data_IF_387107129763
#
_entry.id   IF_387107129763
#
_cell.length_a   1.000
_cell.length_b   1.000
_cell.length_c   1.000
_cell.angle_alpha   90.00
_cell.angle_beta   90.00
_cell.angle_gamma   90.00
#
_symmetry.space_group_name_H-M   'P 1'
#
loop_
_entity.id
_entity.type
_entity.pdbx_description
1 polymer ?
#
# COMPACT_ATOMS: atom_id res chain seq x y z
N UNK A 1 4.93 27.47 5.24
CA UNK A 1 6.31 26.83 5.96
C UNK A 1 7.00 25.23 5.95
N UNK A 2 5.73 24.47 5.12
CA UNK A 2 6.02 23.46 4.89
C UNK A 2 7.01 22.63 3.80
N UNK A 3 7.23 23.33 2.93
CA UNK A 3 7.76 22.87 1.68
C UNK A 3 9.37 22.27 2.07
N UNK A 4 10.09 23.20 2.65
CA UNK A 4 11.70 23.02 3.07
C UNK A 4 11.74 21.81 3.79
N UNK A 5 11.03 21.11 4.81
CA UNK A 5 10.82 20.17 5.55
C UNK A 5 10.55 18.90 4.88
N UNK A 6 9.69 18.35 3.61
CA UNK A 6 9.33 17.72 2.73
C UNK A 6 10.57 17.16 2.14
N UNK A 7 11.58 18.13 1.77
CA UNK A 7 13.13 17.33 1.27
C UNK A 7 14.03 17.16 2.26
N UNK A 8 14.21 17.66 3.06
CA UNK A 8 14.75 17.03 4.18
C UNK A 8 14.17 15.71 4.69
N UNK A 9 12.84 15.45 4.55
CA UNK A 9 12.83 14.06 5.35
C UNK A 9 13.05 12.89 4.13
N UNK A 10 12.70 13.71 3.00
CA UNK A 10 12.95 12.58 1.67
C UNK A 10 14.55 11.87 1.66
N UNK A 11 15.67 12.91 1.82
CA UNK A 11 17.06 12.79 2.07
C UNK A 11 17.48 11.60 3.30
N UNK A 12 16.49 12.40 4.17
CA UNK A 12 16.80 11.42 5.54
C UNK A 12 16.75 9.65 5.56
N UNK A 13 14.76 9.94 4.85
CA UNK A 13 14.90 8.37 4.68
C UNK A 13 15.54 7.52 3.80
N UNK A 14 16.15 8.01 2.52
CA UNK A 14 17.20 7.88 2.06
C UNK A 14 18.27 7.26 2.74
N UNK A 15 18.99 8.32 3.19
CA UNK A 15 19.91 7.92 4.43
C UNK A 15 19.69 6.80 5.01
N UNK A 16 18.70 6.78 5.75
CA UNK A 16 18.19 5.66 6.71
C UNK A 16 18.21 4.05 5.77
N UNK A 17 17.50 3.94 4.81
CA UNK A 17 17.43 3.74 3.60
C UNK A 17 19.20 2.47 3.48
N UNK A 18 19.89 3.31 3.17
CA UNK A 18 20.88 3.34 2.82
C UNK A 18 22.10 2.12 3.89
N UNK A 19 21.88 3.47 4.90
CA UNK A 19 21.97 2.66 6.21
C UNK A 19 21.76 1.56 6.77
N UNK A 20 20.36 1.08 6.65
CA UNK A 20 19.98 -0.05 6.59
C UNK A 20 20.32 -1.39 5.77
N UNK A 21 21.17 -1.03 4.42
CA UNK A 21 21.52 -2.20 4.01
C UNK A 21 22.83 -2.31 4.50
N UNK A 22 23.84 -0.71 4.47
CA UNK A 22 25.23 -1.04 5.00
C UNK A 22 25.35 -1.56 6.13
N UNK A 23 24.86 -0.84 7.32
CA UNK A 23 25.14 -1.65 8.54
C UNK A 23 25.23 -2.87 9.00
N UNK A 24 23.94 -3.90 8.60
CA UNK A 24 24.03 -5.50 8.55
C UNK A 24 25.47 -5.68 7.29
N UNK A 25 25.85 -5.54 6.76
CA UNK A 25 26.89 -5.72 6.09
C UNK A 25 28.67 -6.02 6.65
N UNK A 26 28.37 -4.75 7.12
CA UNK A 26 29.47 -4.22 8.05
C UNK A 26 29.32 -4.61 9.50
N UNK A 27 28.40 -5.10 9.98
CA UNK A 27 28.31 -5.95 11.51
C UNK A 27 27.76 -7.12 11.85
N UNK A 28 27.44 -7.58 10.39
CA UNK A 28 26.86 -8.99 10.55
C UNK A 28 25.41 -9.11 11.54
N UNK A 29 25.36 -9.98 12.18
CA UNK A 29 23.72 -10.50 13.01
C UNK A 29 24.04 -9.73 14.29
N UNK A 30 24.73 -8.92 14.83
CA UNK A 30 24.85 -7.70 15.85
C UNK A 30 24.17 -7.15 15.58
N UNK A 31 23.74 -6.50 14.61
CA UNK A 31 22.68 -5.27 14.19
C UNK A 31 21.17 -5.81 14.32
N UNK A 32 20.76 -6.99 14.50
CA UNK A 32 19.35 -7.58 15.03
C UNK A 32 18.55 -6.81 16.19
N UNK A 33 19.06 -6.39 17.23
CA UNK A 33 18.58 -5.70 17.99
C UNK A 33 17.66 -4.15 17.02
N UNK A 34 18.42 -3.50 16.75
CA UNK A 34 18.30 -2.35 16.13
C UNK A 34 16.93 -2.26 15.21
N UNK A 35 16.26 -3.77 14.66
CA UNK A 35 14.75 -4.17 14.06
C UNK A 35 13.55 -3.59 15.37
N UNK A 36 13.57 -3.01 16.83
CA UNK A 36 12.89 -2.21 17.83
C UNK A 36 12.57 -1.27 16.98
N UNK A 37 13.41 -0.62 16.61
CA UNK A 37 13.01 0.54 15.76
C UNK A 37 11.95 0.67 14.68
N UNK A 38 11.95 -0.10 13.75
CA UNK A 38 11.35 -0.30 12.89
C UNK A 38 10.06 -1.45 13.18
N UNK A 39 9.83 -2.00 14.61
CA UNK A 39 8.57 -2.23 14.87
C UNK A 39 8.20 -1.48 15.47
N UNK A 40 8.43 -0.55 16.20
CA UNK A 40 7.90 0.81 16.64
C UNK A 40 7.49 1.79 15.83
N UNK A 41 8.44 2.18 14.53
CA UNK A 41 8.14 2.84 13.71
C UNK A 41 6.26 2.49 12.88
N UNK A 42 6.06 1.19 12.46
CA UNK A 42 5.19 -0.07 12.24
C UNK A 42 4.32 0.81 12.89
N UNK A 43 3.91 -0.06 14.10
CA UNK A 43 3.57 -0.12 14.93
C UNK A 43 2.38 1.73 15.44
N UNK A 44 3.20 2.75 15.44
CA UNK A 44 2.73 4.03 15.59
C UNK A 44 2.04 4.47 13.66
N UNK A 45 2.32 3.78 12.77
CA UNK A 45 1.80 3.84 11.52
C UNK A 45 0.24 3.00 11.57
N UNK A 46 0.65 2.01 11.84
CA UNK A 46 -0.98 1.14 12.01
C UNK A 46 -2.00 1.63 13.07
N UNK A 47 -1.29 1.98 14.41
CA UNK A 47 -2.33 2.84 15.55
C UNK A 47 -2.78 3.62 14.57
N UNK A 48 -2.48 5.04 14.25
CA UNK A 48 -3.23 5.82 13.30
C UNK A 48 -4.00 5.58 12.14
N UNK A 49 -3.46 4.85 11.18
CA UNK A 49 -4.35 4.30 10.33
C UNK A 49 -5.76 4.05 10.34
N UNK A 50 -5.92 3.52 11.48
CA UNK A 50 -7.61 2.61 11.44
C UNK A 50 -8.55 4.08 11.67
N UNK A 51 -8.26 4.74 12.73
CA UNK A 51 -8.82 5.95 13.07
C UNK A 51 -8.76 7.01 12.11
N UNK A 52 -7.58 7.06 10.97
CA UNK A 52 -7.31 8.15 9.95
C UNK A 52 -8.73 7.69 9.26
N UNK A 53 -8.07 6.61 8.40
CA UNK A 53 -9.30 5.89 7.45
C UNK A 53 -10.68 6.05 7.55
N UNK A 54 -11.02 5.78 8.87
CA UNK A 54 -13.04 6.16 9.52
C UNK A 54 -12.89 7.42 9.32
N UNK A 55 -12.33 8.00 9.98
CA UNK A 55 -12.74 9.72 9.66
C UNK A 55 -12.59 10.47 8.77
N UNK A 56 -11.31 10.32 7.92
CA UNK A 56 -11.03 10.37 6.12
C UNK A 56 -12.38 10.49 5.60
N UNK A 57 -13.05 9.34 5.44
CA UNK A 57 -13.73 8.40 4.42
C UNK A 57 -15.32 9.51 5.10
N UNK A 58 -15.55 9.33 6.50
CA UNK A 58 -16.55 10.18 6.97
C UNK A 58 -16.43 11.58 5.75
N UNK A 59 -15.33 12.05 6.61
CA UNK A 59 -15.29 13.81 5.54
C UNK A 59 -15.09 13.78 4.14
N UNK A 60 -14.84 12.82 3.64
CA UNK A 60 -15.02 12.90 2.19
C UNK A 60 -16.19 12.60 1.77
N UNK A 61 -16.94 11.91 2.49
CA UNK A 61 -18.38 11.47 1.85
C UNK A 61 -19.42 13.22 2.40
N UNK A 62 -19.30 13.52 3.42
CA UNK A 62 -20.20 14.62 3.89
C UNK A 62 -19.26 16.11 3.08
N UNK A 63 -18.61 15.78 2.83
CA UNK A 63 -17.59 17.34 1.92
C UNK A 63 -18.54 16.89 0.59
N UNK A 64 -18.82 16.11 -0.35
CA UNK A 64 -19.26 16.05 -1.35
C UNK A 64 -21.35 16.11 -1.78
N UNK A 65 -21.81 16.21 -0.38
CA UNK A 65 -22.71 16.77 -0.55
C UNK A 65 -24.04 16.34 -1.49
N UNK A 66 -23.80 15.86 -2.50
CA UNK A 66 -24.26 15.06 -3.47
C UNK A 66 -24.23 13.56 -3.71
N UNK A 67 -24.82 12.12 -3.21
CA UNK A 67 -24.32 10.75 -3.54
C UNK A 67 -24.65 10.52 -4.55
N UNK A 68 -25.50 11.16 -5.80
CA UNK A 68 -25.12 10.80 -7.64
C UNK A 68 -23.36 11.08 -7.81
N UNK A 69 -23.28 12.06 -7.69
CA UNK A 69 -21.65 12.16 -8.33
C UNK A 69 -21.08 11.06 -7.36
N UNK A 70 -20.94 10.85 -6.25
CA UNK A 70 -20.72 9.51 -5.50
C UNK A 70 -20.08 7.83 -6.21
N UNK A 71 -21.86 7.59 -6.82
CA UNK A 71 -21.40 6.54 -7.91
C UNK A 71 -20.87 6.75 -8.86
N UNK A 72 -21.02 7.63 -9.44
CA UNK A 72 -19.99 8.25 -10.65
C UNK A 72 -18.37 7.82 -10.66
N UNK A 73 -17.78 8.47 -9.34
CA UNK A 73 -16.29 8.35 -8.53
C UNK A 73 -15.90 6.63 -8.30
N UNK A 74 -17.03 6.18 -7.59
CA UNK A 74 -16.66 4.94 -7.29
C UNK A 74 -16.80 3.68 -8.27
N UNK A 75 -17.47 4.53 -9.37
CA UNK A 75 -17.36 3.03 -10.75
C UNK A 75 -16.29 3.36 -11.68
N UNK A 76 -16.46 4.72 -11.77
CA UNK A 76 -14.18 5.17 -12.35
C UNK A 76 -13.47 4.59 -11.86
N UNK A 77 -13.58 4.25 -10.27
CA UNK A 77 -12.63 3.72 -9.83
C UNK A 77 -11.94 2.28 -9.57
N UNK A 78 -13.35 2.01 -9.50
CA UNK A 78 -13.33 0.15 -9.44
C UNK A 78 -13.04 -0.17 -10.99
N UNK A 79 -13.55 0.70 -12.38
CA UNK A 79 -12.93 0.42 -13.57
C UNK A 79 -11.70 -0.13 -13.55
N UNK A 80 -11.09 1.20 -13.08
CA UNK A 80 -9.86 1.89 -13.07
C UNK A 80 -8.83 0.55 -12.11
N UNK A 81 -9.18 0.32 -11.33
CA UNK A 81 -8.57 -1.04 -10.58
C UNK A 81 -8.66 -2.34 -11.28
N UNK A 82 -10.22 -2.92 -11.67
CA UNK A 82 -9.98 -3.86 -12.51
C UNK A 82 -9.25 -3.72 -13.61
N UNK A 83 -9.06 -3.19 -14.43
CA UNK A 83 -8.51 -2.62 -15.99
C UNK A 83 -6.89 -2.74 -15.72
N UNK A 84 -6.35 -2.17 -14.45
CA UNK A 84 -4.96 -2.08 -14.21
C UNK A 84 -4.00 -3.46 -13.04
N UNK A 85 -5.46 -4.38 -12.77
CA UNK A 85 -5.12 -5.11 -12.30
C UNK A 85 -5.00 -6.50 -13.36
N UNK A 86 -6.10 -6.58 -14.47
CA UNK A 86 -5.85 -7.59 -15.44
C UNK A 86 -4.89 -7.27 -16.15
N UNK A 87 -4.56 -5.57 -16.28
CA UNK A 87 -3.17 -5.04 -17.16
C UNK A 87 -2.08 -5.85 -16.44
N UNK A 88 -2.07 -5.86 -15.09
CA UNK A 88 -0.59 -6.69 -14.31
C UNK A 88 -0.46 -7.75 -14.51
N UNK A 89 -1.81 -8.78 -14.14
CA UNK A 89 -1.37 -9.86 -14.82
C UNK A 89 -1.21 -10.53 -15.66
N UNK A 90 -1.50 -9.53 -17.06
CA UNK A 90 -1.01 -10.21 -18.37
C UNK A 90 0.07 -9.40 -18.60
N UNK A 91 0.90 -8.88 -18.16
CA UNK A 91 2.33 -8.49 -17.92
C UNK A 91 3.37 -10.07 -17.18
N UNK A 92 2.66 -10.02 -16.26
CA UNK A 92 3.18 -11.11 -15.25
C UNK A 92 3.59 -12.61 -15.92
N UNK A 93 1.85 -12.81 -16.52
CA UNK A 93 1.97 -13.85 -17.38
C UNK A 93 3.04 -13.73 -18.64
N UNK A 94 2.65 -12.54 -19.26
CA UNK A 94 3.73 -12.43 -20.57
C UNK A 94 5.17 -12.43 -20.21
N UNK A 95 5.61 -11.82 -19.65
CA UNK A 95 6.92 -12.08 -19.12
C UNK A 95 7.72 -13.31 -18.78
N UNK A 96 6.51 -14.03 -17.82
CA UNK A 96 6.89 -15.48 -17.33
C UNK A 96 6.89 -16.59 -18.67
N UNK A 97 6.33 -16.33 -19.75
CA UNK A 97 6.33 -17.10 -20.76
C UNK A 97 6.94 -16.73 -21.65
N UNK A 98 7.79 -15.45 -21.88
CA UNK A 98 9.21 -15.05 -22.63
C UNK A 98 10.51 -15.75 -21.84
N UNK A 99 10.32 -15.08 -20.63
CA UNK A 99 11.30 -16.01 -19.72
C UNK A 99 12.12 -16.93 -19.22
N UNK A 100 10.68 -17.53 -19.12
CA UNK A 100 10.66 -19.32 -19.30
C UNK A 100 11.11 -19.30 -17.82
N UNK A 101 11.16 -18.97 -16.46
CA UNK A 101 12.04 -18.56 -15.16
C UNK A 101 11.89 -20.40 -14.88
N UNK A 102 11.10 -21.04 -15.08
CA UNK A 102 10.40 -22.47 -14.75
C UNK A 102 10.97 -23.41 -15.33
N UNK A 103 11.42 -23.37 -16.50
CA UNK A 103 12.15 -24.54 -17.01
C UNK A 103 13.69 -24.70 -16.01
N UNK A 104 13.80 -26.12 -16.00
CA UNK A 104 14.99 -26.58 -15.39
C UNK A 104 14.87 -26.46 -13.43
N UNK A 105 14.23 -25.49 -13.09
CA UNK A 105 13.50 -25.64 -11.80
C UNK A 105 13.41 -26.41 -10.73
N UNK A 106 13.10 -27.53 -11.75
CA UNK A 106 12.68 -29.18 -11.21
C UNK A 106 11.17 -28.91 -10.23
N UNK A 107 10.76 -30.21 -9.97
CA UNK A 107 9.38 -30.63 -9.38
C UNK A 107 9.20 -30.64 -7.91
N UNK A 108 10.37 -30.07 -7.20
CA UNK A 108 10.74 -30.58 -5.92
C UNK A 108 10.08 -28.79 -4.93
N UNK A 109 9.26 -29.24 -4.30
CA UNK A 109 8.84 -28.47 -3.03
C UNK A 109 7.66 -27.78 -3.33
N UNK A 110 7.28 -27.44 -4.66
CA UNK A 110 5.88 -26.49 -5.03
C UNK A 110 4.82 -27.36 -4.25
N UNK A 111 4.33 -26.50 -3.41
CA UNK A 111 3.22 -27.21 -3.10
C UNK A 111 2.00 -27.32 -4.64
N UNK A 112 1.05 -28.57 -4.56
CA UNK A 112 0.19 -28.28 -5.51
C UNK A 112 -0.91 -27.53 -5.20
N UNK A 113 -1.58 -27.10 -6.83
CA UNK A 113 -2.28 -25.87 -6.47
C UNK A 113 -3.86 -25.94 -5.64
N UNK A 114 -3.95 -25.61 -4.40
CA UNK A 114 -5.05 -25.60 -3.77
C UNK A 114 -6.05 -24.81 -3.90
N UNK A 115 -7.07 -25.69 -4.53
CA UNK A 115 -8.00 -25.03 -5.12
C UNK A 115 -8.84 -24.36 -3.72
N UNK A 116 -8.76 -23.52 -3.06
CA UNK A 116 -9.76 -23.01 -2.10
C UNK A 116 -10.94 -22.15 -3.12
N UNK A 117 -12.15 -22.87 -2.94
CA UNK A 117 -13.09 -22.28 -3.18
C UNK A 117 -13.99 -21.39 -2.23
N UNK A 118 -13.69 -20.34 -2.55
CA UNK A 118 -14.36 -18.94 -1.98
C UNK A 118 -15.93 -18.93 -2.29
N UNK A 119 -16.80 -19.03 -2.18
CA UNK A 119 -18.09 -18.61 -2.71
C UNK A 119 -18.06 -16.65 -2.51
N UNK A 120 -18.30 -16.12 -3.65
CA UNK A 120 -18.26 -14.60 -3.85
C UNK A 120 -19.41 -14.19 -2.63
N UNK A 121 -20.65 -14.78 -2.83
CA UNK A 121 -21.73 -14.57 -1.61
C UNK A 121 -20.85 -14.15 -0.09
N UNK A 122 -20.14 -15.78 0.42
CA UNK A 122 -19.33 -15.99 1.57
C UNK A 122 -18.62 -14.54 1.87
N UNK A 123 -17.65 -14.53 0.79
CA UNK A 123 -16.67 -12.72 0.73
C UNK A 123 -17.54 -11.73 0.94
N UNK A 124 -18.60 -11.31 0.50
CA UNK A 124 -19.21 -10.49 0.29
C UNK A 124 -19.65 -10.31 2.08
N UNK A 125 -20.58 -11.21 2.36
CA UNK A 125 -20.98 -11.33 4.02
C UNK A 125 -19.75 -11.33 4.75
N UNK A 126 -19.02 -11.54 4.55
CA UNK A 126 -17.67 -11.45 5.66
C UNK A 126 -17.08 -9.85 5.19
N UNK A 127 -17.62 -9.35 4.47
CA UNK A 127 -17.11 -7.49 4.61
C UNK A 127 -18.47 -6.69 5.33
N UNK A 128 -19.37 -7.30 5.78
CA UNK A 128 -20.16 -6.70 6.88
C UNK A 128 -20.21 -7.28 8.22
N UNK A 129 -19.15 -6.65 8.81
CA UNK A 129 -19.07 -7.44 10.38
C UNK A 129 -20.02 -7.15 11.21
N UNK A 130 -20.51 -7.91 11.79
CA UNK A 130 -21.88 -8.28 12.78
C UNK A 130 -21.18 -6.79 14.06
N UNK A 131 -19.98 -6.72 14.19
CA UNK A 131 -19.60 -5.59 15.03
C UNK A 131 -18.28 -4.67 14.52
N UNK A 132 -18.31 -3.47 14.59
CA UNK A 132 -17.35 -2.32 14.05
C UNK A 132 -16.40 -2.49 15.06
N UNK A 133 -16.29 -2.49 15.94
CA UNK A 133 -14.94 -2.52 17.41
C UNK A 133 -14.32 -3.79 17.09
N UNK A 134 -14.59 -5.41 16.60
CA UNK A 134 -14.03 -5.75 16.26
C UNK A 134 -13.49 -6.12 14.81
N UNK A 135 -13.95 -5.46 14.04
CA UNK A 135 -13.26 -5.05 12.77
C UNK A 135 -12.15 -4.21 13.04
N UNK A 136 -12.59 -2.87 13.62
CA UNK A 136 -11.10 -1.97 13.99
C UNK A 136 -9.66 -2.61 14.40
N UNK A 137 -10.39 -3.83 15.66
CA UNK A 137 -9.45 -4.59 16.83
C UNK A 137 -8.41 -5.27 15.53
N UNK A 138 -9.39 -5.95 14.70
CA UNK A 138 -8.44 -6.73 13.46
C UNK A 138 -8.21 -6.23 12.63
N UNK A 139 -8.13 -5.15 12.37
CA UNK A 139 -7.19 -4.38 11.01
C UNK A 139 -8.30 -4.46 9.76
N UNK A 140 -9.47 -4.61 10.23
CA UNK A 140 -9.97 -5.13 8.72
C UNK A 140 -10.32 -3.64 7.71
N UNK A 141 -9.66 -3.34 7.13
CA UNK A 141 -9.83 -1.60 6.38
C UNK A 141 -10.86 -1.83 5.41
N UNK A 142 -11.52 -3.18 4.71
CA UNK A 142 -12.26 -2.96 4.10
C UNK A 142 -13.94 -2.19 4.35
N UNK A 143 -14.05 -4.05 5.74
CA UNK A 143 -15.31 -3.62 6.22
C UNK A 143 -15.44 -2.05 7.35
N UNK A 144 -14.50 -1.72 7.53
CA UNK A 144 -13.97 -0.17 8.30
C UNK A 144 -14.31 0.82 7.48
N UNK A 145 -14.28 0.46 5.77
CA UNK A 145 -14.28 1.71 5.07
C UNK A 145 -15.80 1.71 4.28
N UNK A 146 -16.42 0.60 4.61
CA UNK A 146 -17.96 0.29 4.26
C UNK A 146 -18.99 0.72 5.33
N UNK A 147 -18.23 0.52 6.56
CA UNK A 147 -19.01 1.40 7.77
C UNK A 147 -18.85 2.85 8.01
N UNK A 148 -17.67 3.33 7.60
CA UNK A 148 -17.41 4.79 7.46
C UNK A 148 -18.29 5.87 6.08
N UNK A 149 -17.95 4.71 5.06
CA UNK A 149 -18.98 5.12 4.00
C UNK A 149 -20.32 5.24 4.23
N UNK A 150 -21.02 4.27 4.80
CA UNK A 150 -22.80 4.43 5.36
C UNK A 150 -23.04 5.30 6.09
N UNK A 151 -21.90 5.65 7.58
CA UNK A 151 -22.36 6.52 8.41
C UNK A 151 -21.97 8.04 7.47
N UNK A 152 -20.93 8.13 7.13
CA UNK A 152 -20.50 9.78 6.06
C UNK A 152 -22.13 10.11 5.67
N UNK A 153 -22.34 9.20 4.64
CA UNK A 153 -23.76 9.09 4.02
C UNK A 153 -24.60 9.34 4.66
N UNK A 154 -24.94 8.80 5.91
CA UNK A 154 -26.49 8.99 6.91
C UNK A 154 -26.40 10.49 7.22
N UNK A 155 -25.05 10.61 8.02
CA UNK A 155 -24.90 11.84 8.64
C UNK A 155 -24.91 12.92 7.61
N UNK A 156 -24.70 12.87 6.42
CA UNK A 156 -24.89 13.75 5.12
C UNK A 156 -27.07 14.07 4.68
N UNK A 157 -27.11 12.79 4.88
CA UNK A 157 -29.04 12.80 4.57
C UNK A 157 -29.64 13.21 6.11
N UNK A 158 -29.15 13.58 7.44
CA UNK A 158 -29.76 13.70 8.48
C UNK A 158 -29.70 15.39 8.68
N UNK A 159 -29.07 16.08 7.43
CA UNK A 159 -28.85 17.32 7.04
C UNK A 159 -28.22 18.11 8.53
N UNK A 160 -28.56 19.21 9.02
CA UNK A 160 -28.53 19.63 9.81
C UNK A 160 -27.70 19.24 11.25
N UNK A 161 -28.53 18.35 11.56
CA UNK A 161 -28.48 17.35 13.00
C UNK A 161 -27.12 17.05 12.50
N UNK A 162 -26.55 16.57 11.54
CA UNK A 162 -25.18 15.54 11.38
C UNK A 162 -24.06 16.52 11.70
N UNK A 163 -24.68 17.78 11.70
CA UNK A 163 -23.45 18.84 11.82
C UNK A 163 -22.17 18.85 12.73
N UNK A 164 -22.68 18.48 13.97
CA UNK A 164 -21.92 18.89 15.35
C UNK A 164 -20.95 17.30 15.15
N UNK A 165 -21.54 16.51 14.84
CA UNK A 165 -20.65 14.64 14.55
C UNK A 165 -19.60 15.04 13.86
N UNK A 166 -20.18 15.62 12.31
CA UNK A 166 -19.12 16.03 10.96
C UNK A 166 -18.23 16.81 11.73
N UNK A 167 -18.21 17.91 12.69
CA UNK A 167 -17.00 18.55 13.07
C UNK A 167 -16.29 18.66 14.18
N UNK A 168 -16.77 17.14 14.98
CA UNK A 168 -15.48 16.53 15.56
C UNK A 168 -15.01 15.57 14.74
N UNK A 169 -15.64 15.08 13.80
CA UNK A 169 -14.31 13.73 13.02
C UNK A 169 -13.07 14.75 11.96
N UNK A 170 -14.06 16.40 11.54
CA UNK A 170 -12.94 17.00 10.99
C UNK A 170 -11.70 17.75 11.91
N UNK A 171 -12.30 17.74 13.08
CA UNK A 171 -10.79 18.00 14.42
C UNK A 171 -10.18 16.61 14.38
N UNK A 172 -10.46 15.73 14.48
CA UNK A 172 -10.01 14.39 14.58
C UNK A 172 -9.24 14.37 13.68
N UNK A 173 -9.72 14.50 12.32
CA UNK A 173 -8.93 14.22 11.07
C UNK A 173 -7.49 15.10 11.00
N UNK A 174 -7.70 16.26 11.61
CA UNK A 174 -6.10 17.50 11.85
C UNK A 174 -5.76 16.87 12.33
N UNK A 175 -6.21 16.39 13.67
CA UNK A 175 -5.21 15.48 14.75
C UNK A 175 -4.88 14.81 13.97
N UNK A 176 -5.18 13.37 13.46
CA UNK A 176 -4.55 12.35 13.49
C UNK A 176 -3.22 12.68 12.52
N UNK A 177 -3.67 13.85 11.23
CA UNK A 177 -2.61 14.17 10.02
C UNK A 177 -1.55 15.08 10.95
N UNK A 178 -1.88 15.73 12.01
CA UNK A 178 -0.87 16.32 13.19
C UNK A 178 0.28 15.07 13.64
N UNK A 179 -0.76 14.41 14.43
CA UNK A 179 0.36 13.25 14.79
C UNK A 179 1.03 12.24 13.79
N UNK A 180 0.54 12.26 12.30
CA UNK A 180 1.28 11.63 10.97
C UNK A 180 2.55 12.01 10.93
N UNK A 181 2.62 13.85 10.97
CA UNK A 181 3.91 14.47 11.01
C UNK A 181 4.65 14.20 11.72
N UNK A 182 4.18 13.88 13.41
CA UNK A 182 5.36 13.46 14.59
C UNK A 182 5.77 12.71 13.92
N UNK A 183 4.88 11.56 13.51
CA UNK A 183 6.08 9.95 13.27
C UNK A 183 6.35 10.33 12.32
N UNK A 184 6.20 11.21 11.44
CA UNK A 184 6.72 10.67 10.10
C UNK A 184 8.59 11.55 10.13
N UNK A 185 8.42 12.16 11.39
CA UNK A 185 10.15 12.73 11.75
C UNK A 185 10.88 11.53 12.27
N UNK A 186 10.33 10.42 12.88
CA UNK A 186 11.02 9.28 13.11
C UNK A 186 11.32 8.46 11.87
N UNK A 187 10.61 8.37 10.82
CA UNK A 187 10.95 7.66 9.83
C UNK A 187 12.33 6.96 8.90
N UNK A 188 13.24 8.05 9.41
CA UNK A 188 14.46 7.80 9.21
C UNK A 188 15.18 6.32 9.86
N UNK A 189 14.43 6.50 11.11
CA UNK A 189 15.20 5.44 11.62
C UNK A 189 14.50 4.56 11.66
N UNK A 190 12.72 4.19 11.74
CA UNK A 190 12.36 3.53 11.57
C UNK A 190 12.48 2.60 10.33
N UNK A 191 12.44 3.44 9.29
CA UNK A 191 13.21 2.54 8.33
C UNK A 191 14.46 2.12 7.97
N UNK A 192 15.65 2.80 8.36
CA UNK A 192 16.49 1.76 8.81
C UNK A 192 16.63 0.73 9.75
N UNK A 193 16.04 1.09 10.53
CA UNK A 193 15.85 -0.55 11.73
C UNK A 193 15.01 -1.73 10.87
N UNK A 194 14.16 -1.42 10.19
CA UNK A 194 12.73 -2.36 9.44
C UNK A 194 14.22 -3.02 8.56
N UNK A 195 15.05 -2.27 7.47
CA UNK A 195 15.66 -3.05 6.44
C UNK A 195 16.89 -3.55 7.36
N UNK A 196 17.73 -2.87 8.44
CA UNK A 196 18.33 -3.50 8.77
C UNK A 196 18.37 -4.71 9.38
N UNK A 197 16.90 -4.82 10.02
CA UNK A 197 16.01 -6.03 11.13
C UNK A 197 16.27 -7.05 10.08
N UNK A 198 15.59 -7.01 9.02
CA UNK A 198 14.94 -7.52 7.73
C UNK A 198 16.41 -8.40 7.47
N UNK A 199 17.24 -7.86 6.87
CA UNK A 199 18.80 -8.82 5.97
C UNK A 199 19.74 -9.42 7.43
N UNK A 200 19.69 -8.68 9.11
CA UNK A 200 19.86 -9.35 9.82
C UNK A 200 19.45 -11.25 10.13
N UNK A 201 17.93 -10.42 10.23
CA UNK A 201 17.04 -11.78 10.69
C UNK A 201 17.38 -13.14 9.39
N UNK A 202 17.67 -12.49 7.68
CA UNK A 202 17.96 -13.19 6.25
C UNK A 202 19.38 -14.03 6.59
N UNK A 203 19.72 -13.96 8.26
CA UNK A 203 21.38 -14.23 8.05
C UNK A 203 22.79 -13.46 7.62
N UNK A 204 22.03 -12.01 6.84
CA UNK A 204 23.29 -11.56 6.37
C UNK A 204 22.91 -11.15 4.62
N UNK A 205 23.74 -10.27 4.17
CA UNK A 205 23.62 -10.02 2.57
C UNK A 205 24.20 -11.13 1.64
N UNK A 206 24.79 -11.72 1.94
CA UNK A 206 25.47 -12.96 1.43
C UNK A 206 24.12 -14.38 0.87
N UNK A 207 23.73 -14.21 3.04
CA UNK A 207 22.25 -15.31 2.51
C UNK A 207 21.24 -15.02 1.42
N UNK A 208 20.82 -13.74 1.96
CA UNK A 208 19.77 -12.85 1.04
C UNK A 208 20.04 -12.91 -0.63
N UNK A 209 21.34 -12.15 -1.15
CA UNK A 209 21.68 -13.10 -2.62
C UNK A 209 21.65 -14.33 -2.94
N UNK A 210 22.12 -15.21 -1.70
CA UNK A 210 21.78 -16.68 -1.97
C UNK A 210 20.43 -17.00 -1.93
N UNK A 211 19.74 -17.06 -1.33
CA UNK A 211 17.70 -17.06 -1.30
C UNK A 211 17.31 -16.51 -2.86
N UNK A 212 18.18 -15.11 -2.95
CA UNK A 212 17.16 -14.71 -4.08
C UNK A 212 18.18 -15.87 -5.54
N UNK A 213 18.79 -15.85 -5.43
CA UNK A 213 19.85 -16.55 -6.42
C UNK A 213 18.82 -17.82 -6.57
N UNK A 214 18.70 -18.74 -5.69
CA UNK A 214 17.96 -20.06 -5.87
C UNK A 214 16.73 -20.02 -6.76
N UNK A 215 16.24 -18.55 -6.44
CA UNK A 215 14.86 -18.02 -7.02
C UNK A 215 15.17 -17.31 -7.95
N UNK A 216 16.03 -16.90 -8.44
CA UNK A 216 16.93 -15.28 -9.02
C UNK A 216 15.93 -15.37 -10.38
N UNK A 217 16.04 -16.35 -11.27
CA UNK A 217 14.77 -16.51 -12.35
C UNK A 217 13.88 -15.88 -12.23
N UNK A 218 13.04 -16.68 -11.30
CA UNK A 218 11.30 -16.17 -10.77
C UNK A 218 11.47 -14.67 -10.32
N UNK A 219 12.22 -14.33 -9.47
CA UNK A 219 12.61 -13.03 -8.64
C UNK A 219 12.57 -12.02 -9.54
N UNK A 220 13.40 -11.90 -10.53
CA UNK A 220 13.86 -11.19 -11.63
C UNK A 220 12.51 -10.81 -12.74
N UNK A 221 11.61 -11.78 -13.42
CA UNK A 221 10.60 -11.85 -13.49
C UNK A 221 9.61 -10.95 -12.97
N UNK A 222 9.20 -10.88 -11.94
CA UNK A 222 8.51 -10.21 -10.89
C UNK A 222 9.21 -9.19 -10.92
N UNK A 223 10.79 -8.59 -10.45
CA UNK A 223 10.98 -7.64 -10.57
C UNK A 223 10.75 -6.51 -12.17
N UNK A 224 11.27 -6.93 -12.89
CA UNK A 224 10.90 -6.47 -13.80
C UNK A 224 9.22 -6.01 -14.44
N UNK A 225 8.73 -7.02 -14.31
CA UNK A 225 7.28 -7.11 -13.90
C UNK A 225 6.24 -5.88 -13.70
N UNK A 226 6.80 -5.41 -12.22
CA UNK A 226 7.04 -4.67 -11.07
C UNK A 226 7.54 -3.43 -11.75
N UNK A 227 8.67 -3.43 -12.14
CA UNK A 227 8.73 -2.25 -12.50
C UNK A 227 8.27 -1.66 -13.70
N UNK A 228 8.37 -2.70 -14.68
CA UNK A 228 7.14 -2.05 -15.85
C UNK A 228 5.80 -1.69 -15.64
N UNK A 229 5.09 -2.06 -14.68
CA UNK A 229 4.13 -1.27 -14.26
C UNK A 229 4.25 -0.29 -13.62
N UNK A 230 5.25 -0.12 -12.37
CA UNK A 230 5.22 1.21 -12.30
C UNK A 230 5.96 2.30 -12.74
N UNK A 231 6.82 2.26 -13.72
CA UNK A 231 7.69 3.48 -14.33
C UNK A 231 7.13 2.91 -15.88
N UNK A 232 6.46 2.53 -16.34
CA UNK A 232 5.66 2.83 -17.97
C UNK A 232 4.20 2.67 -17.39
N UNK A 233 3.53 1.66 -17.01
CA UNK A 233 2.22 1.94 -17.40
C UNK A 233 1.42 2.92 -16.36
N UNK A 234 1.61 3.02 -15.14
CA UNK A 234 1.13 3.85 -14.30
C UNK A 234 1.25 5.31 -14.77
N UNK A 235 2.69 5.74 -15.35
CA UNK A 235 2.86 6.84 -15.45
C UNK A 235 2.37 7.30 -17.01
N UNK A 236 2.38 6.44 -17.91
CA UNK A 236 1.42 6.49 -18.94
C UNK A 236 -0.11 6.79 -18.85
N UNK A 237 -0.24 6.10 -17.75
CA UNK A 237 -2.07 5.94 -17.54
C UNK A 237 -2.23 7.38 -16.64
N UNK A 238 -1.12 7.98 -15.59
CA UNK A 238 -1.27 9.03 -14.89
C UNK A 238 -1.25 10.38 -15.91
N UNK A 239 -0.09 10.15 -17.17
CA UNK A 239 -0.24 11.68 -18.16
C UNK A 239 -1.42 11.71 -18.75
N UNK A 240 -1.69 10.50 -19.76
CA UNK A 240 -2.78 10.45 -20.48
C UNK A 240 -4.22 11.11 -19.93
N UNK A 241 -4.62 10.10 -18.57
CA UNK A 241 -5.87 9.88 -18.12
C UNK A 241 -6.00 11.06 -17.11
N UNK A 242 -4.82 10.96 -16.29
CA UNK A 242 -4.66 12.26 -15.20
C UNK A 242 -4.11 13.15 -15.30
N UNK A 243 -3.68 13.78 -16.45
CA UNK A 243 -3.54 15.06 -17.08
C UNK A 243 -2.12 15.84 -15.73
N UNK A 244 -1.38 14.81 -15.19
CA UNK A 244 -0.34 15.53 -14.47
C UNK A 244 1.36 14.77 -14.71
N UNK A 245 1.88 15.52 -14.67
CA UNK A 245 3.31 14.86 -15.05
C UNK A 245 3.63 13.76 -13.90
N UNK A 246 4.03 12.55 -14.18
CA UNK A 246 4.25 11.30 -13.53
C UNK A 246 5.69 11.58 -12.50
N UNK A 247 6.27 12.07 -13.22
CA UNK A 247 7.66 12.27 -12.50
C UNK A 247 7.51 13.55 -11.24
N UNK A 248 6.83 14.69 -11.61
CA UNK A 248 6.79 15.45 -10.59
C UNK A 248 5.55 14.83 -9.93
N UNK A 249 4.51 13.93 -9.86
CA UNK A 249 3.83 13.06 -8.92
C UNK A 249 4.72 12.29 -8.35
N UNK A 250 5.45 11.30 -8.75
CA UNK A 250 6.17 10.26 -8.25
C UNK A 250 7.41 10.81 -7.16
N UNK A 251 7.91 12.11 -6.99
CA UNK A 251 8.59 13.02 -6.30
C UNK A 251 7.60 13.32 -5.09
N UNK A 252 6.62 14.04 -4.96
CA UNK A 252 5.37 13.87 -4.33
C UNK A 252 5.46 12.89 -3.38
N UNK A 253 5.02 11.78 -3.97
CA UNK A 253 4.65 10.54 -3.53
C UNK A 253 5.97 9.54 -2.75
N UNK A 254 7.05 10.44 -2.79
CA UNK A 254 8.50 9.85 -2.57
C UNK A 254 8.55 9.62 -1.01
N UNK A 255 7.79 10.34 0.34
CA UNK A 255 7.66 9.65 1.43
C UNK A 255 7.18 8.42 1.60
N UNK A 256 5.57 7.95 0.68
CA UNK A 256 4.65 6.97 0.97
C UNK A 256 5.47 5.38 0.30
N UNK A 257 6.39 6.02 -0.64
CA UNK A 257 6.99 4.89 -1.94
C UNK A 257 8.31 3.80 -0.97
N UNK A 258 9.22 4.97 -0.30
CA UNK A 258 10.28 4.47 0.53
C UNK A 258 9.65 3.92 1.47
N UNK A 259 8.55 4.70 2.61
CA UNK A 259 8.48 4.10 3.80
C UNK A 259 7.38 2.59 3.24
N UNK A 260 6.78 2.38 2.25
CA UNK A 260 6.14 1.18 1.22
C UNK A 260 7.31 0.53 0.88
N UNK A 261 8.21 0.41 0.72
CA UNK A 261 9.22 -0.48 0.33
C UNK A 261 9.98 -0.96 1.52
N UNK A 262 9.66 -0.15 2.11
CA UNK A 262 10.55 -0.19 4.12
C UNK A 262 10.01 -1.38 5.08
N UNK A 263 8.48 -0.77 4.91
CA UNK A 263 7.33 -1.38 5.41
C UNK A 263 6.99 -2.98 5.17
N UNK A 264 6.71 -3.20 3.61
CA UNK A 264 5.92 -4.33 3.07
C UNK A 264 4.42 -4.54 3.01
N UNK A 265 4.37 -3.27 3.36
CA UNK A 265 2.89 -3.13 3.84
C UNK A 265 1.99 -2.32 3.75
N UNK A 266 0.93 -1.70 2.46
CA UNK A 266 -0.02 -0.74 1.85
C UNK A 266 -0.90 -0.51 3.11
N UNK A 267 -1.03 -1.55 3.86
CA UNK A 267 -2.02 -1.04 5.28
C UNK A 267 -1.33 -0.50 5.93
N UNK A 268 -0.43 -0.19 6.36
CA UNK A 268 1.06 0.13 7.41
C UNK A 268 0.90 2.30 6.71
N UNK A 269 1.26 2.13 5.14
CA UNK A 269 1.64 3.19 4.28
C UNK A 269 0.16 4.08 4.27
N UNK A 270 -0.73 3.32 4.14
CA UNK A 270 -1.97 4.55 3.79
C UNK A 270 -2.28 5.63 4.50
N UNK A 271 -1.77 6.04 5.75
CA UNK A 271 -1.73 7.35 6.36
C UNK A 271 -0.89 8.37 5.70
N UNK A 272 0.30 8.17 5.46
CA UNK A 272 1.54 8.37 4.65
C UNK A 272 0.86 8.93 3.21
N UNK A 273 0.11 8.07 2.41
CA UNK A 273 -0.15 8.09 1.01
C UNK A 273 -1.06 9.33 1.01
N UNK A 274 -1.85 8.94 1.86
CA UNK A 274 -3.10 10.10 2.16
C UNK A 274 -2.30 11.79 1.98
N UNK A 275 -1.06 11.70 3.15
CA UNK A 275 -0.82 13.20 2.93
C UNK A 275 0.22 13.57 2.13
N UNK A 276 0.93 12.33 0.90
CA UNK A 276 1.55 12.60 0.16
C UNK A 276 0.85 13.11 -0.89
N UNK A 277 -0.48 12.61 -1.37
CA UNK A 277 -0.98 12.50 -2.15
C UNK A 277 -2.08 14.24 -1.91
N UNK A 278 -2.85 14.30 -0.50
CA UNK A 278 -2.94 15.74 -0.57
C UNK A 278 -2.45 16.96 -0.22
N UNK A 279 -0.74 17.18 0.19
CA UNK A 279 -0.56 18.35 0.45
C UNK A 279 1.32 18.32 -0.01
N UNK A 280 1.45 17.21 -0.98
CA UNK A 280 2.43 17.13 -2.15
C UNK A 280 2.26 16.89 -3.48
N UNK A 281 1.08 16.81 -3.39
CA UNK A 281 0.38 16.64 -5.06
C UNK A 281 -0.77 16.87 -5.55
N UNK A 282 -0.93 18.02 -4.35
CA UNK A 282 -2.25 19.19 -4.18
C UNK A 282 -4.29 18.19 -5.14
N UNK A 283 -3.92 16.95 -4.30
CA UNK A 283 -5.79 16.21 -4.96
C UNK A 283 -6.14 16.52 -3.78
N UNK A 284 -7.76 16.37 -4.01
CA UNK A 284 -8.70 16.56 -3.07
C UNK A 284 -9.20 15.96 -2.45
N UNK A 285 -9.19 16.50 -1.17
CA UNK A 285 -9.32 15.62 0.09
C UNK A 285 -10.31 14.61 -0.11
N UNK A 286 -11.34 14.90 -0.63
CA UNK A 286 -12.54 13.97 -1.13
C UNK A 286 -12.32 12.85 -1.87
N UNK A 287 -11.66 12.89 -2.71
CA UNK A 287 -11.18 12.14 -3.82
C UNK A 287 -10.09 11.15 -3.25
N UNK A 288 -8.86 11.94 -2.27
CA UNK A 288 -7.95 10.59 -1.90
C UNK A 288 -9.11 9.65 -0.60
N UNK A 289 -9.74 10.71 0.16
CA UNK A 289 -10.36 9.70 1.12
C UNK A 289 -11.31 8.80 0.98
N UNK A 290 -12.33 8.66 -0.25
CA UNK A 290 -13.46 7.65 -1.21
C UNK A 290 -11.98 6.79 -1.76
N UNK A 291 -10.63 6.95 -2.55
CA UNK A 291 -10.40 6.07 -3.63
C UNK A 291 -9.85 5.31 -2.42
N UNK A 292 -8.32 5.77 -1.47
CA UNK A 292 -7.01 4.80 -0.83
C UNK A 292 -7.09 4.29 0.35
N UNK A 293 -8.91 4.35 0.94
CA UNK A 293 -8.73 3.43 2.02
C UNK A 293 -9.00 2.39 1.28
N UNK A 294 -10.25 2.00 0.70
CA UNK A 294 -10.47 0.59 -0.21
C UNK A 294 -9.35 0.03 -1.42
N UNK A 295 -8.94 0.91 -1.81
CA UNK A 295 -7.43 1.00 -2.65
C UNK A 295 -6.54 -0.17 -1.65
N UNK A 296 -5.99 0.28 -0.30
CA UNK A 296 -5.79 -0.33 0.01
C UNK A 296 -6.01 -1.42 0.90
N UNK A 297 -7.08 -2.16 1.06
CA UNK A 297 -7.12 -3.23 1.15
C UNK A 297 -7.18 -4.25 0.08
N UNK A 298 -8.07 -3.93 -1.26
CA UNK A 298 -8.72 -4.92 -2.09
C UNK A 298 -7.70 -4.59 -3.65
N UNK A 299 -6.84 -3.62 -3.78
CA UNK A 299 -6.61 -2.38 -5.28
C UNK A 299 -4.81 -3.56 -5.03
N UNK A 300 -4.59 -4.40 -5.24
CA UNK A 300 -2.72 -5.01 -5.35
C UNK A 300 -2.29 -5.52 -6.57
N UNK A 301 -2.50 -4.53 -7.51
CA UNK A 301 -1.34 -4.98 -8.75
C UNK A 301 -0.47 -5.60 -8.58
N UNK A 302 0.49 -4.92 -7.78
CA UNK A 302 1.92 -6.03 -7.67
C UNK A 302 1.75 -7.74 -7.20
N UNK A 303 0.96 -7.70 -6.43
CA UNK A 303 0.29 -9.53 -6.01
C UNK A 303 -0.44 -10.11 -7.13
N UNK A 304 -1.30 -9.42 -8.05
CA UNK A 304 -1.97 -9.75 -9.32
C UNK A 304 -0.99 -10.51 -10.43
N UNK A 305 0.33 -9.29 -10.74
CA UNK A 305 1.19 -9.47 -11.15
C UNK A 305 1.89 -11.01 -10.93
N UNK A 306 2.51 -11.13 -10.09
CA UNK A 306 2.63 -11.92 -9.18
C UNK A 306 2.47 -13.08 -8.98
N UNK A 307 0.70 -13.35 -8.80
CA UNK A 307 0.00 -14.78 -9.32
C UNK A 307 0.20 -15.10 -10.46
N UNK A 308 -0.21 -13.90 -11.45
CA UNK A 308 -0.10 -14.27 -12.77
C UNK A 308 1.21 -14.74 -13.03
N UNK A 309 2.67 -14.62 -12.67
CA UNK A 309 3.78 -14.83 -13.41
C UNK A 309 3.68 -16.46 -12.76
N UNK A 310 3.84 -16.61 -11.07
CA UNK A 310 3.84 -18.21 -10.62
C UNK A 310 2.84 -18.88 -11.51
N UNK A 311 1.61 -18.66 -11.45
CA UNK A 311 1.10 -19.79 -12.16
C UNK A 311 1.76 -20.24 -13.60
N UNK A 312 2.53 -19.19 -14.27
CA UNK A 312 3.02 -19.89 -15.36
C UNK A 312 4.52 -20.34 -15.07
N UNK A 313 4.94 -19.97 -14.05
CA UNK A 313 6.26 -20.49 -13.33
C UNK A 313 6.04 -22.10 -13.26
N UNK A 314 5.05 -22.20 -12.17
CA UNK A 314 4.98 -23.69 -11.91
C UNK A 314 4.38 -24.84 -12.77
N UNK A 315 3.45 -23.97 -13.88
CA UNK A 315 3.30 -24.95 -15.06
C UNK A 315 4.60 -25.20 -15.76
N UNK A 316 5.65 -24.66 -16.22
CA UNK A 316 6.97 -24.47 -16.55
C UNK A 316 7.90 -25.72 -16.08
N UNK A 317 7.54 -25.48 -14.40
CA UNK A 317 8.41 -26.37 -13.72
C UNK A 317 7.93 -27.42 -13.36
N UNK A 318 6.16 -27.93 -13.66
CA UNK A 318 5.84 -29.42 -13.79
C UNK A 318 6.35 -30.18 -15.09
N UNK A 319 6.44 -29.27 -16.30
CA UNK A 319 6.74 -29.85 -17.73
C UNK A 319 5.37 -30.01 -18.17
#
# INVERSE_FOLDING_TARGET
>A
MYDRTGNYLIVAIVIGLILGIAVPVLFGNGVLPVKFLGDIFLNALKLIAVPLVLCAIVMGITNLGALGKLGRIGLKTLAYFLATAALAVLIGMALANLLQPGIGAGKAGMPGPQVISYSFLDWLVAQCPPNIFAAISEFRLLPIALFAFLFGSVLTLIGPKGKPVVTVIESLTEALMKMLHLIMWFAPLGVFGLVAGQIAAAGGLDRFWSELGAVGGFAMVVLIGLGLQAIVVLPLILKFLGGKNPVEYAGGMSSALLTGLASASSAATLPVTMECVESKNDIDKRASALVLPPAAAIYFNGTALFIGAAAIFILQAQG
#
